data_IF_377750681596
#
_entry.id   IF_377750681596
#
_cell.length_a   1.000
_cell.length_b   1.000
_cell.length_c   1.000
_cell.angle_alpha   90.00
_cell.angle_beta   90.00
_cell.angle_gamma   90.00
#
_symmetry.space_group_name_H-M   'P 1'
#
loop_
_entity.id
_entity.type
_entity.pdbx_description
1 polymer ?
#
# COMPACT_ATOMS: atom_id res chain seq x y z
N UNK A 1 1.61 -22.34 56.67
CA UNK A 1 0.71 -22.19 57.56
C UNK A 1 -0.20 -21.36 57.19
N UNK A 2 -1.60 -21.03 56.95
CA UNK A 2 -3.06 -20.56 56.73
C UNK A 2 -2.91 -19.83 55.25
N UNK A 3 -3.85 -20.14 54.19
CA UNK A 3 -5.14 -20.46 54.19
C UNK A 3 -5.34 -20.48 52.47
N UNK A 4 -5.64 -21.56 51.96
CA UNK A 4 -7.17 -21.79 52.10
C UNK A 4 -8.15 -21.03 51.32
N UNK A 5 -9.01 -20.63 49.88
CA UNK A 5 -9.44 -21.57 49.31
C UNK A 5 -10.51 -21.29 48.71
N UNK A 6 -10.81 -21.32 47.05
CA UNK A 6 -11.74 -21.88 46.46
C UNK A 6 -12.83 -20.84 46.68
N UNK A 7 -13.60 -20.66 45.41
CA UNK A 7 -14.79 -20.51 44.53
C UNK A 7 -15.46 -19.87 43.42
N UNK A 8 -16.10 -20.05 42.82
CA UNK A 8 -17.09 -19.28 41.72
C UNK A 8 -16.44 -17.86 40.83
N UNK A 9 -16.66 -19.09 39.61
CA UNK A 9 -17.90 -18.97 38.61
C UNK A 9 -18.86 -17.98 38.31
N UNK A 10 -19.21 -17.35 37.50
CA UNK A 10 -20.18 -16.71 36.57
C UNK A 10 -19.83 -15.14 35.74
N UNK A 11 -19.88 -15.49 34.53
CA UNK A 11 -20.64 -14.56 33.63
C UNK A 11 -21.08 -13.37 34.23
N UNK A 12 -20.74 -12.10 33.34
CA UNK A 12 -21.67 -10.92 32.98
C UNK A 12 -21.01 -9.90 32.13
N UNK A 13 -20.52 -10.55 30.79
CA UNK A 13 -21.43 -9.40 29.37
C UNK A 13 -21.22 -8.06 29.98
N UNK A 14 -19.92 -7.20 29.61
CA UNK A 14 -19.98 -5.91 29.24
C UNK A 14 -18.86 -5.41 28.86
N UNK A 15 -19.01 -5.43 27.39
CA UNK A 15 -18.16 -4.53 26.95
C UNK A 15 -18.67 -3.63 25.60
N UNK A 16 -19.23 -2.42 26.02
CA UNK A 16 -19.89 -1.15 25.32
C UNK A 16 -19.50 -1.16 24.36
N UNK A 17 -20.21 -1.15 22.85
CA UNK A 17 -19.87 -0.56 21.84
C UNK A 17 -19.89 0.80 21.83
N UNK A 18 -19.22 1.51 21.34
CA UNK A 18 -19.53 2.95 20.67
C UNK A 18 -20.32 2.83 19.46
N UNK A 19 -21.51 3.91 19.92
CA UNK A 19 -22.02 3.71 18.62
C UNK A 19 -21.54 4.84 17.84
N UNK A 20 -21.48 4.43 16.33
CA UNK A 20 -20.96 5.13 15.38
C UNK A 20 -21.08 6.66 16.09
N UNK A 21 -20.38 7.79 15.05
CA UNK A 21 -20.57 8.74 14.76
C UNK A 21 -20.76 8.57 12.98
N UNK A 22 -22.04 8.95 12.70
CA UNK A 22 -22.51 8.55 11.26
C UNK A 22 -21.30 9.57 10.14
N UNK A 23 -21.42 8.98 9.40
CA UNK A 23 -20.86 9.37 7.85
C UNK A 23 -20.65 11.00 7.77
N UNK A 24 -19.53 11.25 6.90
CA UNK A 24 -18.71 12.69 6.24
C UNK A 24 -17.39 12.81 6.66
N UNK A 25 -16.32 13.27 5.55
CA UNK A 25 -16.24 13.67 4.77
C UNK A 25 -14.90 13.70 4.36
N UNK A 26 -14.51 12.41 2.87
CA UNK A 26 -13.64 13.02 1.99
C UNK A 26 -12.40 12.77 2.20
N UNK A 27 -11.28 12.30 1.06
CA UNK A 27 -9.85 12.99 0.98
C UNK A 27 -10.23 14.12 0.47
N UNK A 28 -10.05 15.49 1.54
CA UNK A 28 -10.37 16.72 1.03
C UNK A 28 -9.28 16.91 0.04
N UNK A 29 -10.10 17.77 -0.81
CA UNK A 29 -9.24 19.02 -1.63
C UNK A 29 -9.07 20.26 -0.69
N UNK A 30 -7.90 19.91 -0.31
CA UNK A 30 -7.66 21.07 0.67
C UNK A 30 -6.46 21.77 0.30
N UNK A 31 -7.26 23.10 -0.11
CA UNK A 31 -6.48 24.14 -0.47
C UNK A 31 -6.00 24.04 0.99
N UNK A 32 -4.32 23.74 1.29
CA UNK A 32 -3.21 23.92 2.15
C UNK A 32 -3.46 25.29 2.65
N UNK A 33 -3.45 26.40 1.66
CA UNK A 33 -3.32 28.01 3.33
C UNK A 33 -4.28 28.74 1.42
N UNK A 34 -4.83 29.54 1.78
CA UNK A 34 -5.00 30.56 0.60
C UNK A 34 -3.46 31.77 1.46
N UNK A 35 -2.69 32.01 0.32
CA UNK A 35 -2.26 33.16 0.21
C UNK A 35 -2.70 34.50 0.19
N UNK A 36 -2.60 35.48 0.81
CA UNK A 36 -3.00 36.61 1.07
C UNK A 36 -3.52 37.22 -0.37
N UNK A 37 -4.10 37.08 -1.28
CA UNK A 37 -4.26 37.47 -2.72
C UNK A 37 -3.55 36.88 -4.00
N UNK A 38 -4.69 36.14 -4.17
CA UNK A 38 -4.20 35.78 -5.89
C UNK A 38 -3.39 34.60 -6.25
N UNK A 39 -2.83 33.84 -4.91
CA UNK A 39 -2.16 32.18 -5.47
C UNK A 39 -2.77 30.92 -4.50
N UNK A 40 -2.77 30.04 -5.00
CA UNK A 40 -2.87 29.04 -3.75
C UNK A 40 -1.85 28.16 -4.26
N UNK A 41 -2.15 26.80 -3.47
CA UNK A 41 -1.52 25.48 -3.59
C UNK A 41 -2.51 24.88 -2.79
N UNK A 42 -2.70 23.80 -3.74
CA UNK A 42 -3.78 22.48 -3.66
C UNK A 42 -3.30 21.14 -3.49
N UNK A 43 -3.52 19.82 -3.00
CA UNK A 43 -3.28 18.60 -3.20
C UNK A 43 -4.53 18.63 -4.22
N UNK A 44 -4.17 18.04 -4.92
CA UNK A 44 -4.56 17.52 -6.46
C UNK A 44 -5.06 15.84 -5.77
N UNK A 45 -6.53 15.32 -7.00
CA UNK A 45 -6.28 14.07 -6.81
C UNK A 45 -5.48 12.89 -7.12
N UNK A 46 -4.58 13.52 -8.44
CA UNK A 46 -3.32 12.45 -8.82
C UNK A 46 -2.47 12.49 -7.66
N UNK A 47 -2.45 12.61 -6.40
CA UNK A 47 -1.81 13.13 -5.79
C UNK A 47 -0.95 14.39 -5.20
N UNK A 48 -0.54 14.70 -6.80
CA UNK A 48 0.76 15.81 -7.15
C UNK A 48 -0.07 17.11 -6.27
N UNK A 49 1.06 18.18 -6.37
CA UNK A 49 0.82 19.83 -5.91
C UNK A 49 0.00 20.53 -7.03
N UNK A 50 -0.78 21.33 -6.91
CA UNK A 50 -0.48 22.08 -7.80
C UNK A 50 -1.01 23.94 -7.35
N UNK A 51 -0.16 24.36 -8.21
CA UNK A 51 0.11 25.79 -7.89
C UNK A 51 -0.48 26.32 -8.45
N UNK A 52 -1.59 27.20 -8.63
CA UNK A 52 -2.47 27.82 -9.28
C UNK A 52 -2.69 29.50 -8.71
N UNK A 53 -3.41 30.09 -9.72
CA UNK A 53 -3.84 31.95 -9.50
C UNK A 53 -5.31 31.80 -9.33
N UNK A 54 -5.70 32.91 -8.68
CA UNK A 54 -7.22 33.58 -8.46
C UNK A 54 -8.14 31.98 -8.20
N UNK A 55 -8.82 31.49 -9.04
CA UNK A 55 -9.73 30.10 -8.83
C UNK A 55 -9.48 29.00 -8.66
N UNK A 56 -9.66 28.29 -7.67
CA UNK A 56 -9.03 26.83 -8.52
C UNK A 56 -9.66 26.06 -9.38
N UNK A 57 -8.94 25.83 -9.91
CA UNK A 57 -9.22 25.48 -11.54
C UNK A 57 -8.45 24.27 -11.69
N UNK A 58 -8.01 23.78 -13.34
CA UNK A 58 -7.14 22.71 -13.93
C UNK A 58 -6.29 23.39 -14.40
N UNK A 59 -6.03 24.67 -14.17
CA UNK A 59 -5.15 25.23 -14.93
C UNK A 59 -4.25 25.64 -13.82
N UNK A 60 -3.15 24.50 -13.73
CA UNK A 60 -2.12 24.49 -12.50
C UNK A 60 -0.48 24.17 -12.64
N UNK A 61 0.34 25.00 -11.97
CA UNK A 61 1.42 23.89 -12.80
C UNK A 61 1.63 22.97 -11.28
N UNK A 62 1.87 21.74 -12.04
CA UNK A 62 2.24 20.72 -10.76
C UNK A 62 3.44 19.83 -10.86
N UNK A 63 3.64 20.12 -9.41
CA UNK A 63 4.60 19.46 -8.86
C UNK A 63 4.69 18.15 -7.95
N UNK A 64 5.65 17.69 -7.83
CA UNK A 64 5.56 15.88 -6.82
C UNK A 64 5.63 16.78 -5.29
N UNK A 65 4.72 16.34 -4.52
CA UNK A 65 5.42 16.73 -3.46
C UNK A 65 6.50 16.62 -2.54
N UNK A 66 7.24 15.80 -2.61
CA UNK A 66 8.38 15.85 -2.58
C UNK A 66 9.45 16.55 -3.00
N UNK A 67 8.46 17.70 -4.25
CA UNK A 67 9.60 18.85 -5.12
C UNK A 67 9.70 19.98 -4.65
N UNK A 68 8.02 20.09 -3.54
CA UNK A 68 7.29 21.12 -2.95
C UNK A 68 9.14 22.68 -2.35
N UNK A 69 10.05 21.68 -1.84
CA UNK A 69 11.09 21.97 -1.12
C UNK A 69 12.12 23.27 -2.21
N UNK A 70 12.24 22.20 -3.39
CA UNK A 70 13.70 22.28 -4.09
C UNK A 70 12.59 23.87 -4.90
N UNK A 71 11.21 23.86 -5.19
CA UNK A 71 10.32 24.58 -5.87
C UNK A 71 10.48 26.33 -5.04
N UNK A 72 10.00 25.76 -3.84
CA UNK A 72 10.57 26.99 -2.53
C UNK A 72 11.85 27.82 -2.65
N UNK A 73 12.66 26.72 -2.44
CA UNK A 73 14.26 27.57 -2.39
C UNK A 73 14.34 28.65 -3.96
N UNK A 74 13.75 27.80 -5.00
CA UNK A 74 14.01 28.46 -6.30
C UNK A 74 13.43 29.54 -6.22
N UNK A 75 11.99 29.78 -5.52
CA UNK A 75 11.71 31.17 -5.58
C UNK A 75 11.90 32.10 -4.81
N UNK A 76 12.48 31.99 -3.30
CA UNK A 76 13.19 32.35 -2.41
C UNK A 76 14.68 33.25 -2.62
N UNK A 77 15.10 32.27 -3.91
CA UNK A 77 16.42 33.22 -4.40
C UNK A 77 16.04 34.15 -5.32
N UNK A 78 14.85 33.62 -6.51
CA UNK A 78 14.20 34.96 -7.19
C UNK A 78 13.82 35.49 -6.68
N UNK A 79 13.10 35.26 -5.26
CA UNK A 79 12.71 36.84 -4.83
C UNK A 79 13.51 37.88 -4.10
N UNK A 80 15.32 37.14 -3.35
CA UNK A 80 16.35 38.16 -2.71
C UNK A 80 17.25 38.46 -4.78
N UNK A 81 17.10 37.86 -5.11
CA UNK A 81 17.69 38.72 -6.81
C UNK A 81 17.35 39.66 -7.11
N UNK A 82 18.34 40.93 -6.96
CA UNK A 82 17.91 42.41 -7.64
C UNK A 82 18.52 42.85 -9.17
N UNK A 83 18.51 41.54 -9.68
CA UNK A 83 18.73 41.55 -11.18
C UNK A 83 18.27 40.87 -11.88
N UNK A 84 18.56 40.89 -13.67
CA UNK A 84 17.49 39.55 -14.25
C UNK A 84 18.39 38.22 -14.26
N UNK A 85 16.95 37.40 -13.77
CA UNK A 85 17.99 36.07 -13.28
C UNK A 85 16.57 35.45 -13.48
N UNK A 86 17.07 33.67 -14.19
CA UNK A 86 16.64 33.11 -15.44
C UNK A 86 16.93 31.51 -14.23
N UNK A 87 16.06 30.67 -13.90
CA UNK A 87 16.17 29.50 -13.61
C UNK A 87 15.30 28.75 -14.12
N UNK A 88 15.94 27.41 -14.59
CA UNK A 88 14.76 26.04 -15.06
C UNK A 88 14.91 25.11 -14.13
N UNK A 89 13.65 24.69 -13.11
CA UNK A 89 13.99 23.54 -12.64
C UNK A 89 13.27 22.53 -13.74
N UNK A 90 14.28 21.45 -13.37
CA UNK A 90 13.69 20.41 -14.55
C UNK A 90 13.03 18.96 -13.16
N UNK A 91 11.74 18.89 -13.62
CA UNK A 91 11.04 18.25 -12.76
C UNK A 91 11.38 16.78 -12.37
N UNK A 92 11.57 15.94 -11.30
CA UNK A 92 11.65 14.59 -11.25
C UNK A 92 10.75 13.65 -11.27
N UNK A 93 9.69 14.47 -10.79
CA UNK A 93 8.25 13.61 -11.27
C UNK A 93 7.77 13.75 -12.65
N UNK A 94 6.82 13.42 -13.28
CA UNK A 94 6.20 12.85 -14.52
C UNK A 94 4.96 13.67 -14.70
N UNK A 95 4.58 14.73 -13.81
CA UNK A 95 3.12 15.09 -13.24
C UNK A 95 3.30 17.02 -14.07
N UNK A 96 1.81 16.88 -14.61
CA UNK A 96 1.53 17.75 -15.27
C UNK A 96 1.85 17.69 -16.67
N UNK A 97 1.75 18.40 -17.76
CA UNK A 97 2.17 18.53 -19.04
C UNK A 97 3.08 18.55 -19.41
N UNK A 98 3.98 18.95 -18.52
CA UNK A 98 5.76 19.49 -19.20
C UNK A 98 6.77 18.78 -17.38
N UNK A 99 7.54 18.50 -18.10
CA UNK A 99 8.79 18.37 -17.10
C UNK A 99 9.76 19.43 -16.69
N UNK A 100 9.48 20.87 -16.67
CA UNK A 100 10.17 22.49 -16.73
C UNK A 100 9.52 22.70 -15.68
N UNK A 101 10.01 23.66 -14.90
CA UNK A 101 9.08 24.77 -14.30
C UNK A 101 10.26 26.10 -14.51
N UNK A 102 9.99 27.02 -14.96
CA UNK A 102 10.81 28.11 -15.59
C UNK A 102 10.45 29.46 -14.59
N UNK A 103 11.51 30.01 -13.76
CA UNK A 103 11.33 31.31 -12.67
C UNK A 103 12.22 32.39 -13.57
N UNK A 104 11.48 33.62 -14.19
CA UNK A 104 12.31 34.77 -14.65
C UNK A 104 11.94 35.58 -14.28
N UNK A 105 12.50 36.92 -13.25
CA UNK A 105 12.71 37.98 -13.00
C UNK A 105 13.10 38.93 -14.31
N UNK A 106 12.29 39.87 -14.67
CA UNK A 106 12.62 40.74 -15.67
C UNK A 106 13.30 42.11 -15.03
N UNK A 107 13.78 43.12 -15.78
CA UNK A 107 14.28 44.50 -14.95
C UNK A 107 13.33 44.96 -14.27
N UNK A 108 12.18 45.62 -14.86
CA UNK A 108 11.09 45.94 -14.03
C UNK A 108 10.83 45.57 -12.69
N UNK A 109 11.60 44.63 -12.55
CA UNK A 109 10.87 43.66 -10.98
C UNK A 109 9.76 42.95 -11.06
N UNK A 110 8.89 42.39 -12.50
CA UNK A 110 8.38 41.55 -12.42
C UNK A 110 8.39 40.00 -12.25
N UNK A 111 8.23 38.69 -11.81
CA UNK A 111 8.52 38.00 -11.66
C UNK A 111 7.29 36.83 -12.64
N UNK A 112 7.42 36.50 -12.78
CA UNK A 112 7.05 34.86 -14.16
C UNK A 112 7.77 33.68 -13.62
N UNK A 113 6.77 32.89 -12.94
CA UNK A 113 7.05 31.67 -13.31
C UNK A 113 5.53 30.87 -14.15
N UNK A 114 6.47 29.51 -15.54
CA UNK A 114 5.75 29.16 -16.33
C UNK A 114 5.88 27.52 -16.02
N UNK A 115 5.00 27.14 -16.56
CA UNK A 115 4.93 25.68 -16.36
C UNK A 115 3.73 25.13 -16.83
N UNK A 116 3.73 23.30 -17.25
CA UNK A 116 2.38 22.55 -17.50
C UNK A 116 1.82 23.71 -18.59
N UNK A 117 1.90 24.76 -19.28
CA UNK A 117 1.28 25.55 -20.63
C UNK A 117 0.79 26.64 -19.43
N UNK A 118 1.05 27.00 -18.31
CA UNK A 118 0.32 28.05 -17.61
C UNK A 118 1.62 29.11 -17.22
N UNK A 119 1.08 30.59 -17.26
CA UNK A 119 2.60 31.43 -17.09
C UNK A 119 1.55 32.58 -16.02
N UNK A 120 2.41 32.68 -14.70
CA UNK A 120 1.57 33.61 -13.69
C UNK A 120 3.18 34.39 -13.90
N UNK A 121 2.45 35.82 -13.73
CA UNK A 121 3.03 36.98 -13.15
C UNK A 121 2.54 37.24 -12.03
N UNK A 122 3.71 37.53 -10.63
CA UNK A 122 3.57 37.39 -9.64
C UNK A 122 4.62 38.75 -8.78
N UNK A 123 3.86 39.25 -7.90
CA UNK A 123 4.62 40.53 -7.16
C UNK A 123 5.55 39.75 -6.19
N UNK A 124 6.94 40.32 -6.21
CA UNK A 124 7.77 39.56 -4.75
C UNK A 124 7.43 39.22 -3.87
N UNK A 125 6.37 40.27 -3.03
CA UNK A 125 5.34 39.51 -1.76
C UNK A 125 4.19 38.42 -1.88
N UNK A 126 4.30 37.79 -3.09
CA UNK A 126 3.47 36.99 -3.71
C UNK A 126 4.47 35.97 -3.83
N UNK A 127 5.38 36.14 -4.23
CA UNK A 127 6.89 35.30 -4.63
C UNK A 127 7.23 34.51 -3.08
N UNK A 128 7.60 35.34 -1.92
CA UNK A 128 7.87 35.26 -0.70
C UNK A 128 6.45 34.27 -0.25
N UNK A 129 5.47 34.32 0.09
CA UNK A 129 4.29 33.61 0.15
C UNK A 129 4.24 32.28 -0.06
N UNK A 130 4.37 32.58 -1.76
CA UNK A 130 4.49 30.87 -2.56
C UNK A 130 5.08 30.40 -1.49
N UNK A 131 6.58 30.71 -1.59
CA UNK A 131 7.53 30.20 -1.05
C UNK A 131 7.45 29.71 0.17
N UNK A 132 7.18 30.64 1.03
CA UNK A 132 7.02 30.34 2.23
C UNK A 132 5.87 29.68 2.74
N UNK A 133 4.76 28.97 1.92
CA UNK A 133 3.62 27.83 1.94
C UNK A 133 4.07 26.73 1.38
N UNK A 134 5.08 26.80 0.23
CA UNK A 134 5.84 25.15 -0.19
C UNK A 134 6.59 24.74 0.72
N UNK A 135 8.00 25.67 2.13
CA UNK A 135 8.23 25.40 2.24
C UNK A 135 7.37 24.53 3.76
N UNK A 136 6.62 25.11 4.13
CA UNK A 136 5.56 24.69 5.60
C UNK A 136 4.17 23.96 5.13
N UNK A 137 4.23 22.95 4.25
CA UNK A 137 3.12 22.28 3.97
C UNK A 137 3.08 21.19 4.51
N UNK A 138 1.87 20.91 4.86
CA UNK A 138 1.50 19.70 6.07
C UNK A 138 1.43 18.95 5.48
N UNK A 139 2.29 17.45 6.66
CA UNK A 139 2.72 16.69 6.01
C UNK A 139 1.54 15.86 5.22
N UNK A 140 1.64 15.10 4.50
CA UNK A 140 0.46 14.87 3.86
C UNK A 140 0.23 13.26 4.68
N UNK A 141 -1.49 13.55 5.20
CA UNK A 141 -1.76 12.34 6.15
C UNK A 141 -2.52 11.30 5.27
N UNK A 142 -1.56 10.00 5.76
CA UNK A 142 -1.71 8.72 4.50
C UNK A 142 -2.75 7.85 6.10
N UNK A 143 -3.90 6.99 5.81
CA UNK A 143 -4.56 6.68 6.85
C UNK A 143 -3.66 5.22 7.13
N UNK A 144 -3.89 4.54 8.43
CA UNK A 144 -3.10 3.67 8.89
C UNK A 144 -3.33 2.49 7.88
N UNK A 145 -2.67 1.71 7.79
CA UNK A 145 -2.32 0.39 7.01
C UNK A 145 -3.42 -0.52 7.54
N UNK A 146 -3.84 -0.63 8.48
CA UNK A 146 -5.09 -1.37 8.88
C UNK A 146 -6.48 -0.79 7.69
N UNK A 147 -6.27 0.23 7.47
CA UNK A 147 -7.37 1.61 7.03
C UNK A 147 -7.33 0.61 5.33
N UNK A 148 -6.30 0.61 4.61
CA UNK A 148 -6.20 0.11 3.38
C UNK A 148 -6.23 -1.66 3.14
N UNK A 149 -6.11 -2.55 4.43
CA UNK A 149 -6.28 -3.64 4.08
C UNK A 149 -7.03 -4.31 5.65
N UNK A 150 -8.34 -5.33 5.40
CA UNK A 150 -8.51 -5.26 6.27
C UNK A 150 -9.22 -7.24 6.63
N UNK A 151 -8.94 -7.79 7.13
CA UNK A 151 -9.29 -9.33 7.91
C UNK A 151 -10.84 -9.27 7.53
N UNK A 152 -11.03 -10.11 7.05
CA UNK A 152 -12.55 -10.43 7.18
C UNK A 152 -13.00 -12.11 7.80
N UNK A 153 -13.84 -12.08 7.60
CA UNK A 153 -14.75 -13.91 7.77
C UNK A 153 -14.64 -14.37 6.88
N UNK A 154 -13.94 -15.82 6.66
CA UNK A 154 -13.49 -16.04 5.40
C UNK A 154 -14.64 -16.47 4.21
N UNK A 155 -14.77 -16.67 3.29
CA UNK A 155 -15.50 -16.84 2.49
C UNK A 155 -14.98 -17.23 0.90
N UNK A 156 -15.39 -18.72 0.49
CA UNK A 156 -14.45 -19.17 -0.10
C UNK A 156 -12.91 -18.93 -0.42
N UNK A 157 -12.23 -19.33 0.75
CA UNK A 157 -11.12 -18.59 0.55
C UNK A 157 -10.76 -16.99 0.71
N UNK A 158 -11.65 -16.34 0.38
CA UNK A 158 -11.52 -14.74 0.01
C UNK A 158 -11.25 -14.56 2.17
N UNK A 159 -10.38 -14.19 2.40
CA UNK A 159 -10.07 -13.27 3.74
C UNK A 159 -9.45 -12.03 3.93
N UNK A 160 -9.34 -11.72 2.93
CA UNK A 160 -8.64 -10.07 3.18
C UNK A 160 -9.47 -9.19 2.14
N UNK A 161 -9.55 -8.19 2.77
CA UNK A 161 -9.76 -6.75 1.93
C UNK A 161 -9.40 -5.54 1.46
N UNK A 162 -9.02 -5.57 0.24
CA UNK A 162 -7.91 -4.52 0.07
C UNK A 162 -9.46 -3.21 -0.60
N UNK A 163 -9.04 -2.09 0.49
CA UNK A 163 -9.68 -0.85 0.10
C UNK A 163 -8.95 0.22 -0.29
N UNK A 164 -9.48 1.41 -0.77
CA UNK A 164 -8.96 2.85 -1.14
C UNK A 164 -10.60 4.00 -1.24
N UNK A 165 -11.17 4.81 -0.26
CA UNK A 165 -12.18 5.31 -0.25
C UNK A 165 -13.62 4.40 -0.63
N UNK A 166 -14.03 4.81 -1.27
CA UNK A 166 -15.47 3.83 -1.66
C UNK A 166 -15.08 2.15 -2.62
N UNK A 167 -13.92 2.28 -3.42
CA UNK A 167 -13.50 0.94 -3.96
C UNK A 167 -12.90 0.15 -3.04
N UNK A 168 -13.07 -1.35 -3.23
CA UNK A 168 -12.65 -2.45 -2.80
C UNK A 168 -12.95 -3.71 -3.30
N UNK A 169 -11.96 -4.52 -3.16
CA UNK A 169 -11.63 -5.88 -3.75
C UNK A 169 -10.99 -6.88 -2.71
N UNK A 170 -12.00 -8.42 -2.37
CA UNK A 170 -11.66 -9.15 -1.49
C UNK A 170 -11.01 -10.21 -2.49
N UNK A 171 -9.92 -10.60 -1.57
CA UNK A 171 -8.54 -11.40 -1.82
C UNK A 171 -8.35 -12.22 -0.95
N UNK A 172 -7.66 -13.84 -1.54
CA UNK A 172 -7.25 -14.89 -0.54
C UNK A 172 -5.99 -14.51 -0.26
N UNK A 173 -5.39 -14.95 0.77
CA UNK A 173 -4.31 -15.33 1.20
C UNK A 173 -3.03 -15.15 0.72
N UNK A 174 -3.05 -16.12 -0.68
CA UNK A 174 -1.93 -16.20 -1.41
C UNK A 174 -1.63 -15.25 -2.55
N UNK A 175 -3.06 -14.38 -3.06
CA UNK A 175 -3.18 -13.32 -3.98
C UNK A 175 -2.51 -12.24 -3.00
N UNK A 176 -2.60 -12.22 -1.66
CA UNK A 176 -1.99 -10.95 -1.00
C UNK A 176 -0.90 -11.38 -1.21
N UNK A 177 0.24 -12.33 -0.88
CA UNK A 177 1.19 -12.54 -1.12
C UNK A 177 1.96 -11.82 -2.59
N UNK A 178 1.03 -12.66 -3.20
CA UNK A 178 2.09 -12.08 -4.90
C UNK A 178 1.54 -10.83 -5.06
N UNK A 179 0.54 -10.22 -4.63
CA UNK A 179 0.55 -8.53 -4.62
C UNK A 179 1.59 -7.67 -3.90
N UNK A 180 1.54 -7.96 -2.50
CA UNK A 180 2.55 -7.36 -2.17
C UNK A 180 3.43 -7.57 -2.81
N UNK A 181 4.08 -8.91 -3.28
CA UNK A 181 5.43 -9.07 -4.01
C UNK A 181 5.08 -8.39 -4.81
N UNK A 182 4.24 -8.05 -6.27
CA UNK A 182 4.28 -7.25 -7.57
C UNK A 182 4.50 -5.20 -7.21
N UNK A 183 3.20 -5.29 -6.19
CA UNK A 183 3.96 -4.13 -5.30
C UNK A 183 5.25 -3.56 -5.26
N UNK A 184 5.87 -3.88 -4.56
CA UNK A 184 7.14 -3.80 -3.63
C UNK A 184 8.25 -3.92 -5.31
N UNK A 185 8.26 -4.75 -5.96
CA UNK A 185 9.05 -4.67 -7.40
C UNK A 185 8.33 -3.51 -8.29
N UNK A 186 7.22 -2.88 -8.03
CA UNK A 186 6.69 -1.81 -8.78
C UNK A 186 7.46 -0.50 -8.48
N UNK A 187 8.08 -0.44 -7.11
CA UNK A 187 8.64 0.60 -6.48
C UNK A 187 9.51 1.35 -7.44
N UNK A 188 10.75 0.61 -8.06
CA UNK A 188 11.51 1.02 -8.34
C UNK A 188 11.93 1.44 -9.83
N UNK A 189 10.27 0.67 -10.66
CA UNK A 189 10.30 1.12 -11.79
C UNK A 189 9.16 2.20 -12.18
N UNK A 190 9.44 2.77 -13.41
CA UNK A 190 8.61 4.50 -13.42
C UNK A 190 7.34 3.63 -14.03
N UNK A 191 7.37 2.74 -15.08
CA UNK A 191 6.18 2.06 -15.35
C UNK A 191 6.46 0.58 -14.90
N UNK A 192 5.06 0.15 -14.72
CA UNK A 192 4.59 -1.09 -14.29
C UNK A 192 3.50 -1.48 -14.59
N UNK A 193 3.48 -2.86 -15.09
CA UNK A 193 2.35 -3.47 -14.78
C UNK A 193 2.72 -4.98 -15.12
N UNK A 194 1.73 -5.63 -13.94
CA UNK A 194 2.05 -7.39 -13.97
C UNK A 194 1.15 -8.18 -14.47
N UNK A 195 0.63 -8.65 -14.49
CA UNK A 195 -1.11 -9.31 -14.75
C UNK A 195 -0.56 -10.92 -14.42
N UNK A 196 -1.01 -10.91 -12.86
CA UNK A 196 -1.07 -12.33 -12.17
C UNK A 196 -2.43 -12.88 -12.46
N UNK A 197 -2.09 -14.52 -12.36
CA UNK A 197 -3.53 -15.33 -12.92
C UNK A 197 -2.84 -16.38 -11.66
N UNK A 198 -3.95 -16.29 -10.44
CA UNK A 198 -3.98 -17.11 -9.47
C UNK A 198 -5.41 -17.34 -9.26
N UNK A 199 -5.40 -19.16 -8.94
CA UNK A 199 -6.64 -19.74 -9.02
C UNK A 199 -7.82 -19.54 -9.96
N UNK A 200 -7.54 -19.44 -11.24
CA UNK A 200 -8.39 -18.62 -12.54
C UNK A 200 -8.90 -17.47 -12.10
N UNK A 201 -8.90 -16.35 -11.17
CA UNK A 201 -8.64 -14.97 -10.88
C UNK A 201 -7.89 -14.48 -11.43
N UNK A 202 -8.12 -13.29 -12.34
CA UNK A 202 -6.90 -12.17 -12.80
C UNK A 202 -6.69 -10.80 -11.93
N UNK A 203 -5.64 -10.89 -12.15
CA UNK A 203 -5.33 -9.68 -10.91
C UNK A 203 -4.11 -8.78 -11.74
N UNK A 204 -4.27 -7.70 -11.64
CA UNK A 204 -3.07 -6.66 -12.42
C UNK A 204 -2.85 -5.44 -11.24
N UNK A 205 -1.44 -5.32 -11.26
CA UNK A 205 -0.61 -4.19 -10.50
C UNK A 205 -0.32 -3.33 -11.21
N UNK A 206 -0.28 -2.57 -11.01
CA UNK A 206 -0.12 -1.30 -12.20
C UNK A 206 0.28 -0.17 -11.64
N UNK A 207 1.55 0.52 -11.60
CA UNK A 207 1.95 1.82 -11.96
C UNK A 207 1.69 2.43 -12.85
N UNK A 208 1.32 3.07 -13.00
CA UNK A 208 0.71 4.40 -14.43
C UNK A 208 1.79 5.96 -14.04
N UNK A 209 2.05 6.11 -13.03
CA UNK A 209 3.22 7.15 -12.96
C UNK A 209 4.00 7.24 -11.86
N UNK A 210 4.87 8.29 -11.22
CA UNK A 210 5.69 7.95 -10.03
C UNK A 210 4.82 8.15 -9.00
N UNK A 211 3.59 8.68 -9.04
CA UNK A 211 3.20 9.05 -7.79
C UNK A 211 0.95 8.03 -8.16
N UNK A 212 1.30 7.10 -8.71
CA UNK A 212 -0.23 6.29 -9.14
C UNK A 212 0.18 4.48 -9.45
N UNK A 213 -0.71 3.94 -8.36
CA UNK A 213 -0.83 2.85 -8.32
C UNK A 213 -2.48 2.11 -8.60
N UNK A 214 -2.66 1.33 -9.25
CA UNK A 214 -3.88 0.35 -9.19
C UNK A 214 -3.37 -1.19 -8.82
N UNK A 215 -4.52 -1.72 -8.25
CA UNK A 215 -4.74 -3.06 -8.12
C UNK A 215 -6.45 -3.48 -8.80
N UNK A 216 -6.09 -3.93 -9.59
CA UNK A 216 -7.33 -4.43 -10.27
C UNK A 216 -7.69 -6.18 -10.42
N UNK A 217 -8.79 -6.41 -9.49
CA UNK A 217 -9.10 -7.87 -9.46
C UNK A 217 -10.49 -8.00 -9.68
N UNK A 218 -9.88 -9.25 -10.81
CA UNK A 218 -11.55 -9.45 -11.75
C UNK A 218 -12.66 -8.45 -12.12
N UNK A 219 -11.87 -7.02 -12.80
CA UNK A 219 -12.45 -5.55 -13.01
C UNK A 219 -12.74 -4.79 -11.84
N UNK A 220 -12.37 -4.95 -10.48
CA UNK A 220 -12.67 -4.39 -10.17
C UNK A 220 -11.39 -3.04 -9.98
N UNK A 221 -11.66 -2.26 -9.96
CA UNK A 221 -10.14 -1.44 -9.19
C UNK A 221 -10.08 -0.55 -7.96
N UNK A 222 -9.03 -0.73 -7.32
CA UNK A 222 -8.75 0.09 -5.92
C UNK A 222 -7.31 1.10 -6.74
N UNK A 223 -7.40 2.35 -6.63
CA UNK A 223 -6.47 2.93 -6.67
C UNK A 223 -5.78 3.47 -5.57
N UNK A 224 -4.04 3.83 -5.63
CA UNK A 224 -3.47 4.25 -4.56
C UNK A 224 -2.51 5.39 -5.00
N UNK A 225 -2.14 5.94 -4.20
CA UNK A 225 -1.36 7.34 -4.24
C UNK A 225 0.15 6.44 -3.85
N UNK A 226 1.27 7.23 -4.34
CA UNK A 226 2.77 7.39 -3.93
C UNK A 226 2.87 6.62 -2.38
N UNK A 227 2.17 8.32 -1.39
CA UNK A 227 2.26 8.23 -0.27
C UNK A 227 1.01 7.40 0.42
N UNK A 228 0.39 6.29 0.11
CA UNK A 228 -0.49 5.26 0.15
C UNK A 228 -0.29 3.81 -0.03
N UNK A 229 1.03 3.78 -0.78
CA UNK A 229 1.56 2.63 -1.41
C UNK A 229 2.37 1.75 -0.28
N UNK A 230 3.69 2.72 0.63
CA UNK A 230 4.05 1.78 1.50
C UNK A 230 3.27 1.77 2.98
N UNK A 231 1.86 2.03 3.50
CA UNK A 231 0.31 1.61 4.11
C UNK A 231 -0.05 0.87 4.09
N UNK A 232 0.04 0.55 2.24
CA UNK A 232 -0.42 -0.50 1.64
C UNK A 232 0.45 -2.05 1.91
N UNK A 233 1.68 -1.77 1.22
CA UNK A 233 2.33 -3.14 1.57
C UNK A 233 2.42 -3.32 2.89
N UNK A 234 2.67 -2.46 4.11
CA UNK A 234 2.52 -2.93 4.67
C UNK A 234 0.90 -3.63 5.81
N UNK A 235 0.09 -3.06 5.01
CA UNK A 235 -1.50 -3.76 5.45
C UNK A 235 -1.35 -4.86 4.59
N UNK A 236 -1.01 -4.87 3.45
CA UNK A 236 -0.59 -6.43 2.63
C UNK A 236 -0.16 -7.39 3.58
N UNK A 237 1.09 -7.04 4.10
CA UNK A 237 1.95 -7.50 5.33
C UNK A 237 1.20 -8.35 6.69
N UNK A 238 0.80 -7.20 7.00
CA UNK A 238 -0.29 -7.47 8.45
C UNK A 238 -1.53 -7.87 8.66
N UNK A 239 -2.22 -8.09 6.99
CA UNK A 239 -3.40 -8.88 6.49
C UNK A 239 -2.95 -10.33 6.60
N UNK A 240 -2.11 -10.66 5.77
CA UNK A 240 -1.35 -12.15 6.30
C UNK A 240 -1.17 -12.31 7.40
N UNK A 241 0.10 -11.74 8.57
CA UNK A 241 0.41 -11.60 9.46
C UNK A 241 -1.43 -12.27 10.51
N UNK A 242 -2.02 -11.27 10.25
CA UNK A 242 -3.37 -11.73 10.98
C UNK A 242 -3.92 -12.90 11.02
N UNK A 243 -3.87 -12.85 9.59
CA UNK A 243 -4.70 -14.59 9.21
C UNK A 243 -3.91 -15.88 9.68
N UNK A 244 -2.50 -15.55 9.61
CA UNK A 244 -1.67 -16.52 10.10
C UNK A 244 -1.79 -17.02 11.64
N UNK A 245 -1.82 -15.81 12.36
CA UNK A 245 -2.10 -15.62 13.73
C UNK A 245 -3.37 -16.52 14.51
N UNK A 246 -4.43 -16.22 13.57
CA UNK A 246 -5.52 -16.52 13.92
C UNK A 246 -5.62 -18.52 14.23
N UNK A 247 -4.33 -18.93 12.53
CA UNK A 247 -4.05 -20.65 12.42
C UNK A 247 -3.21 -20.81 13.85
N UNK A 248 -2.18 -19.75 14.02
CA UNK A 248 -1.60 -20.39 15.32
C UNK A 248 -1.55 -20.56 16.11
N UNK A 249 -3.33 -19.59 16.89
CA UNK A 249 -3.70 -19.37 17.85
C UNK A 249 -4.81 -20.67 17.86
N UNK A 250 -5.09 -21.02 16.78
CA UNK A 250 -6.24 -22.22 16.75
C UNK A 250 -5.65 -23.66 17.39
N UNK A 251 -4.56 -23.97 16.72
CA UNK A 251 -3.68 -24.86 17.07
C UNK A 251 -2.92 -25.10 18.48
N UNK A 252 -3.42 -24.22 19.14
CA UNK A 252 -3.03 -24.21 21.23
C UNK A 252 -1.64 -24.03 21.01
N UNK A 253 -1.52 -24.23 22.62
CA UNK A 253 -0.10 -24.07 23.21
C UNK A 253 0.13 -25.26 24.48
N UNK A 254 -1.41 -26.40 24.32
CA UNK A 254 -1.00 -27.14 24.82
C UNK A 254 -0.43 -28.46 24.45
N UNK A 255 -0.26 -29.66 25.22
CA UNK A 255 0.48 -30.76 25.30
C UNK A 255 0.08 -31.37 23.79
N UNK A 256 -1.17 -30.98 22.84
CA UNK A 256 -1.65 -31.79 21.56
C UNK A 256 -1.40 -30.57 20.70
N UNK A 257 -0.82 -29.49 21.20
CA UNK A 257 -0.45 -28.62 19.63
C UNK A 257 0.82 -28.83 18.89
N UNK A 258 1.41 -29.58 19.35
CA UNK A 258 2.78 -30.82 18.73
C UNK A 258 2.04 -31.66 17.89
N UNK A 259 0.76 -32.50 18.10
CA UNK A 259 0.27 -33.08 17.32
C UNK A 259 -0.63 -32.52 16.38
N UNK A 260 -1.64 -31.38 16.52
CA UNK A 260 -2.19 -30.48 15.42
C UNK A 260 -1.27 -30.00 14.71
N UNK A 261 0.05 -29.18 15.02
CA UNK A 261 1.51 -28.68 14.23
C UNK A 261 1.57 -29.96 13.03
N UNK A 262 1.95 -31.15 13.22
CA UNK A 262 2.24 -32.37 13.07
C UNK A 262 0.79 -33.16 11.95
N UNK A 263 0.24 -32.47 11.89
CA UNK A 263 -1.33 -33.36 11.02
C UNK A 263 -1.17 -31.66 10.14
N UNK A 264 -1.32 -30.61 10.32
CA UNK A 264 -1.24 -29.55 9.23
C UNK A 264 0.06 -29.84 8.53
N UNK A 265 1.32 -30.03 8.56
CA UNK A 265 2.26 -30.28 7.88
C UNK A 265 2.23 -31.54 7.16
N UNK A 266 1.86 -32.97 7.33
CA UNK A 266 0.88 -34.34 6.67
C UNK A 266 0.65 -34.04 5.68
N UNK A 267 -0.40 -33.00 6.08
CA UNK A 267 -1.58 -32.68 4.83
C UNK A 267 -0.98 -32.25 3.49
N UNK A 268 -0.26 -30.79 4.16
CA UNK A 268 0.39 -30.45 2.69
C UNK A 268 1.76 -31.26 2.19
N UNK A 269 2.48 -32.27 2.70
CA UNK A 269 2.84 -33.60 2.51
C UNK A 269 2.45 -34.28 1.19
N UNK A 270 1.44 -34.63 1.82
CA UNK A 270 0.45 -35.62 0.94
C UNK A 270 -0.54 -35.29 -0.17
N UNK A 271 -1.22 -33.80 0.25
CA UNK A 271 -1.70 -33.30 -0.71
C UNK A 271 -0.76 -33.13 -1.94
N UNK A 272 0.28 -32.54 -2.10
CA UNK A 272 1.17 -32.06 -2.78
C UNK A 272 1.74 -33.21 -3.31
N UNK A 273 2.38 -34.25 -2.75
CA UNK A 273 2.44 -35.46 -3.73
C UNK A 273 0.96 -36.21 -4.62
N UNK A 274 0.10 -36.19 -3.81
CA UNK A 274 -1.06 -36.52 -4.85
C UNK A 274 -1.26 -35.03 -6.25
N UNK A 275 -1.23 -34.34 -6.03
CA UNK A 275 -1.73 -33.05 -6.99
C UNK A 275 -0.22 -33.11 -7.73
N UNK A 276 1.04 -33.57 -7.53
CA UNK A 276 2.34 -33.74 -8.53
C UNK A 276 2.22 -34.99 -9.01
N UNK A 277 1.84 -35.66 -8.48
CA UNK A 277 1.97 -37.31 -8.57
C UNK A 277 3.44 -37.90 -8.59
N UNK A 278 4.09 -38.23 -10.10
CA UNK A 278 4.91 -39.27 -10.10
C UNK A 278 5.96 -38.12 -10.81
N UNK A 279 5.57 -36.68 -11.01
CA UNK A 279 6.20 -35.86 -11.44
C UNK A 279 8.14 -35.93 -10.86
N UNK A 280 9.14 -35.54 -11.44
CA UNK A 280 10.09 -35.46 -10.92
C UNK A 280 10.91 -34.77 -10.11
N UNK A 281 10.34 -33.68 -10.02
CA UNK A 281 10.44 -32.35 -8.77
C UNK A 281 9.41 -32.83 -7.25
N UNK A 282 8.87 -33.65 -7.39
CA UNK A 282 7.56 -33.56 -6.47
C UNK A 282 8.25 -34.01 -5.20
N UNK A 283 9.39 -34.53 -4.75
CA UNK A 283 10.10 -35.08 -3.62
C UNK A 283 10.63 -33.75 -3.08
N UNK A 284 11.33 -33.23 -4.26
CA UNK A 284 12.15 -31.87 -4.04
C UNK A 284 10.83 -30.72 -3.57
N UNK A 285 9.78 -30.73 -3.88
CA UNK A 285 8.41 -29.56 -3.87
C UNK A 285 8.09 -29.94 -2.55
N UNK A 286 7.52 -30.82 -2.27
CA UNK A 286 7.52 -31.81 -1.02
C UNK A 286 8.07 -31.05 0.31
N UNK A 287 9.56 -31.55 -0.12
CA UNK A 287 10.58 -30.97 0.97
C UNK A 287 10.55 -29.45 1.33
N UNK A 288 10.29 -29.05 0.37
CA UNK A 288 10.36 -27.33 0.64
C UNK A 288 9.34 -26.64 1.31
N UNK A 289 7.90 -27.28 1.03
CA UNK A 289 6.73 -26.63 1.26
C UNK A 289 6.46 -26.99 2.37
N UNK A 290 6.96 -28.27 2.97
CA UNK A 290 6.71 -28.78 4.04
C UNK A 290 7.44 -28.03 5.34
N UNK A 291 9.21 -27.75 5.12
CA UNK A 291 9.82 -26.90 5.82
C UNK A 291 9.47 -25.39 5.90
N UNK A 292 8.44 -24.88 4.50
CA UNK A 292 7.91 -23.56 4.71
C UNK A 292 6.94 -23.44 5.77
N UNK A 293 5.77 -24.54 5.38
CA UNK A 293 5.30 -24.95 6.55
C UNK A 293 5.74 -24.58 8.38
N UNK A 294 6.99 -25.87 8.24
CA UNK A 294 7.11 -25.95 9.63
C UNK A 294 7.57 -24.31 10.40
N UNK A 295 8.10 -23.54 9.58
CA UNK A 295 8.63 -22.66 9.83
C UNK A 295 7.23 -21.21 10.03
N UNK A 296 6.56 -21.51 9.07
CA UNK A 296 5.40 -20.72 9.43
C UNK A 296 4.02 -21.47 10.97
N UNK A 297 4.04 -22.13 10.80
CA UNK A 297 3.35 -22.67 12.17
C UNK A 297 3.74 -23.42 13.65
N UNK A 298 5.23 -23.75 13.46
CA UNK A 298 5.80 -23.87 13.95
C UNK A 298 6.38 -23.04 15.55
N UNK A 299 6.13 -23.56 16.66
CA UNK A 299 6.13 -22.54 17.85
C UNK A 299 7.75 -21.81 17.81
N UNK A 300 8.52 -21.47 16.98
CA UNK A 300 9.91 -20.90 17.10
C UNK A 300 10.11 -19.41 16.54
N UNK A 301 9.06 -19.04 15.30
CA UNK A 301 9.20 -18.11 14.80
C UNK A 301 8.27 -16.91 15.30
N UNK A 302 9.33 -15.78 15.29
CA UNK A 302 8.35 -14.04 15.47
C UNK A 302 7.20 -14.27 14.09
N UNK A 303 6.39 -13.41 14.51
CA UNK A 303 5.14 -12.90 13.51
C UNK A 303 5.30 -13.00 12.25
N UNK A 304 6.54 -12.13 11.97
CA UNK A 304 7.13 -11.18 10.82
C UNK A 304 7.65 -12.11 9.97
N UNK A 305 8.56 -12.79 10.43
CA UNK A 305 9.47 -14.27 10.02
C UNK A 305 8.13 -15.10 9.56
N UNK A 306 6.76 -15.45 9.92
CA UNK A 306 6.20 -16.33 9.79
C UNK A 306 5.25 -15.80 8.49
N UNK A 307 4.96 -14.02 8.21
CA UNK A 307 4.33 -13.76 6.80
C UNK A 307 5.65 -13.99 6.08
N UNK A 308 6.96 -13.40 6.36
CA UNK A 308 7.74 -13.61 5.65
C UNK A 308 8.32 -15.21 5.00
N UNK A 309 8.36 -15.86 5.37
CA UNK A 309 8.50 -16.86 5.13
C UNK A 309 7.11 -17.92 4.16
N UNK A 310 5.87 -17.13 4.75
CA UNK A 310 4.65 -17.43 3.60
C UNK A 310 4.44 -16.49 2.48
N UNK A 311 5.21 -15.59 2.28
CA UNK A 311 5.34 -15.02 1.22
C UNK A 311 6.39 -15.79 0.45
N UNK A 312 7.68 -15.84 0.89
CA UNK A 312 8.65 -16.61 0.45
C UNK A 312 7.98 -17.87 -0.53
N UNK A 313 6.91 -18.96 0.17
CA UNK A 313 6.31 -19.87 0.02
C UNK A 313 5.80 -19.65 -1.25
N UNK A 314 4.54 -18.70 -1.16
CA UNK A 314 4.02 -18.61 -2.29
C UNK A 314 4.85 -18.04 -3.67
N UNK A 315 6.02 -16.97 -3.13
CA UNK A 315 6.80 -16.88 -4.45
C UNK A 315 7.51 -18.05 -5.18
N UNK A 316 8.01 -19.15 -4.57
CA UNK A 316 8.31 -20.78 -4.72
C UNK A 316 7.65 -21.12 -5.54
N UNK A 317 6.04 -21.54 -5.60
CA UNK A 317 4.94 -22.15 -5.89
C UNK A 317 4.81 -21.21 -7.31
N UNK A 318 4.75 -19.93 -7.52
CA UNK A 318 4.49 -19.25 -8.55
C UNK A 318 5.70 -19.02 -9.68
N UNK A 319 6.67 -19.29 -9.14
CA UNK A 319 8.11 -18.79 -9.85
C UNK A 319 8.82 -19.88 -10.17
N UNK A 320 9.09 -21.17 -9.41
CA UNK A 320 9.70 -22.29 -9.71
C UNK A 320 9.36 -23.33 -10.33
N UNK A 321 7.73 -23.42 -9.97
CA UNK A 321 6.73 -24.97 -10.76
C UNK A 321 6.07 -24.57 -11.64
N UNK A 322 6.09 -25.54 -12.69
CA UNK A 322 4.89 -25.56 -13.80
C UNK A 322 3.79 -25.09 -13.73
N UNK A 323 3.50 -24.18 -14.15
CA UNK A 323 2.19 -24.16 -14.66
C UNK A 323 0.97 -24.45 -14.24
N UNK A 324 0.99 -25.47 -14.34
CA UNK A 324 -0.19 -26.95 -14.08
C UNK A 324 0.02 -27.40 -12.91
N UNK A 325 0.98 -26.89 -12.00
CA UNK A 325 0.81 -27.46 -10.30
C UNK A 325 0.59 -26.09 -9.55
N UNK A 326 0.59 -24.90 -10.51
CA UNK A 326 0.72 -23.32 -9.33
C UNK A 326 -0.76 -22.99 -8.81
N UNK A 327 -1.46 -22.96 -9.43
CA UNK A 327 -3.24 -23.25 -9.23
C UNK A 327 -3.48 -24.22 -8.12
N UNK A 328 -3.50 -25.33 -8.55
CA UNK A 328 -4.08 -26.82 -7.40
C UNK A 328 -2.64 -26.44 -6.03
N UNK A 329 -1.21 -26.33 -6.35
CA UNK A 329 -1.44 -25.55 -5.06
C UNK A 329 -1.12 -24.34 -4.32
N UNK A 330 -1.61 -23.50 -4.94
CA UNK A 330 -1.70 -22.13 -4.18
C UNK A 330 -3.70 -22.90 -3.78
N UNK A 331 -4.31 -23.09 -4.29
CA UNK A 331 -5.41 -23.71 -3.67
C UNK A 331 -5.63 -24.39 -1.70
N UNK A 332 -4.36 -25.52 -2.23
CA UNK A 332 -4.06 -26.17 -1.12
C UNK A 332 -3.55 -25.19 0.09
N UNK A 333 -2.33 -24.47 -0.34
CA UNK A 333 -2.09 -23.30 0.65
C UNK A 333 -3.02 -22.64 1.34
N UNK A 334 -3.76 -22.00 0.26
CA UNK A 334 -4.91 -20.97 0.70
C UNK A 334 -5.73 -21.89 2.01
N UNK A 335 -6.30 -23.13 1.55
CA UNK A 335 -7.35 -23.81 2.71
C UNK A 335 -6.50 -24.64 3.95
N UNK A 336 -4.89 -24.66 3.72
CA UNK A 336 -4.46 -24.98 4.46
C UNK A 336 -3.98 -23.67 6.04
N UNK A 337 -3.85 -22.27 5.14
CA UNK A 337 -3.70 -21.45 6.20
C UNK A 337 -4.64 -20.71 6.73
N UNK A 338 -5.76 -20.57 6.26
CA UNK A 338 -7.10 -20.17 6.17
C UNK A 338 -7.74 -21.12 7.41
N UNK A 339 -7.76 -20.61 8.84
CA UNK A 339 -8.42 -21.48 9.69
C UNK A 339 -10.20 -20.55 9.78
N UNK A 340 -10.88 -21.94 9.19
CA UNK A 340 -12.09 -21.72 9.05
C UNK A 340 -12.82 -22.11 10.80
N UNK A 341 -13.52 -21.71 10.94
CA UNK A 341 -14.45 -21.54 12.57
C UNK A 341 -14.70 -23.09 13.13
#
# INVERSE_FOLDING_TARGET
MFHEMQKGFLLHSFYLRPRQPSAQQFCVHRVIAPTVKTMYVKIRRDGALGIGRATEGSAEITIGYGEAHMVAAALEKLAQTARNYRQVYHKTTDVGGGNKILFERFEDGRIKISGDRQEYFMTEEEVRDLAELLKHLPPVEVAPASDYVQKIPPENELCLTVRNGPNSVAIKLTEAALIKTAIVSSVDSRFYEEHLRIDGREMTVQRSSDLKWSLSVDGNEVKFTAYEVEALIAGLHNGILDVLMDLVKSLGSDEIADIRIKSQIQRIESETAKIMGDHRQTKNVVKTLSKFTKRIIGGKADADARTDDFIEMCKYIQSKLDREFVDPLMRLIAGTFVSVP
#
